data_IF_938287534650
#
_entry.id   IF_938287534650
#
_cell.length_a   1.000
_cell.length_b   1.000
_cell.length_c   1.000
_cell.angle_alpha   90.00
_cell.angle_beta   90.00
_cell.angle_gamma   90.00
#
_symmetry.space_group_name_H-M   'P 1'
#
loop_
_entity.id
_entity.type
_entity.pdbx_description
1 polymer ?
#
# COMPACT_ATOMS: atom_id res chain seq x y z
N UNK A 1 4.17 -15.56 26.53
CA UNK A 1 4.59 -14.77 25.19
C UNK A 1 3.26 -14.55 24.51
N UNK A 2 3.02 -13.15 25.34
CA UNK A 2 1.62 -12.32 24.98
C UNK A 2 1.95 -11.84 23.35
N UNK A 3 1.85 -12.21 22.35
CA UNK A 3 1.75 -11.51 21.41
C UNK A 3 0.69 -9.59 21.33
N UNK A 4 1.60 -8.86 21.05
CA UNK A 4 1.26 -7.58 20.95
C UNK A 4 0.60 -7.20 19.44
N UNK A 5 -0.56 -7.37 18.85
CA UNK A 5 -0.55 -7.34 17.24
C UNK A 5 -1.75 -5.82 17.12
N UNK A 6 -0.91 -4.54 17.38
CA UNK A 6 -1.36 -3.50 16.88
C UNK A 6 -1.82 -3.28 15.47
N UNK A 7 -3.23 -3.62 15.13
CA UNK A 7 -3.68 -3.23 14.06
C UNK A 7 -4.36 -1.90 13.84
N UNK A 8 -3.05 -1.55 12.72
CA UNK A 8 -3.06 0.45 12.09
C UNK A 8 -3.49 -0.23 10.87
N UNK A 9 -4.55 -1.07 10.41
CA UNK A 9 -5.65 -0.99 8.81
C UNK A 9 -6.61 -0.23 9.36
N UNK A 10 -7.26 0.77 7.94
CA UNK A 10 -8.27 1.35 8.39
C UNK A 10 -9.46 0.48 7.27
N UNK A 11 -9.12 -0.17 7.23
CA UNK A 11 -10.22 -1.45 6.39
C UNK A 11 -11.36 -2.06 7.05
N UNK A 12 -12.35 -1.88 7.54
CA UNK A 12 -13.62 -2.69 7.98
C UNK A 12 -13.30 -4.06 8.02
N UNK A 13 -12.89 -4.48 6.66
CA UNK A 13 -12.86 -5.76 6.39
C UNK A 13 -11.31 -6.34 7.48
N UNK A 14 -10.17 -5.11 7.00
CA UNK A 14 -9.15 -5.79 7.85
C UNK A 14 -9.25 -5.72 9.45
N UNK A 15 -9.89 -4.41 10.01
CA UNK A 15 -10.29 -4.95 11.67
C UNK A 15 -11.08 -5.13 12.17
N UNK A 16 -12.48 -6.03 11.07
CA UNK A 16 -13.39 -7.11 11.63
C UNK A 16 -12.60 -8.21 11.52
N UNK A 17 -11.72 -8.54 10.52
CA UNK A 17 -11.29 -9.59 9.99
C UNK A 17 -9.57 -9.86 11.30
N UNK A 18 -9.20 -8.72 11.90
CA UNK A 18 -8.24 -8.55 13.02
C UNK A 18 -8.55 -9.10 14.28
N UNK A 19 -10.18 -8.19 14.76
CA UNK A 19 -11.02 -8.72 15.88
C UNK A 19 -11.34 -9.52 15.83
N UNK A 20 -11.77 -10.39 14.61
CA UNK A 20 -11.77 -11.94 14.77
C UNK A 20 -11.08 -12.86 14.58
N UNK A 21 -9.81 -12.46 14.16
CA UNK A 21 -8.73 -13.38 14.00
C UNK A 21 -8.10 -13.54 15.52
N UNK A 22 -7.89 -12.43 16.23
CA UNK A 22 -7.39 -12.29 17.44
C UNK A 22 -8.46 -12.90 18.51
N UNK A 23 -9.77 -12.24 18.66
CA UNK A 23 -10.33 -12.62 19.77
C UNK A 23 -11.30 -14.24 19.51
N UNK A 24 -11.56 -15.00 18.09
CA UNK A 24 -11.91 -15.99 18.13
C UNK A 24 -11.19 -17.11 17.89
N UNK A 25 -9.91 -17.29 17.50
CA UNK A 25 -8.77 -18.82 17.30
C UNK A 25 -8.85 -19.44 18.29
N UNK A 26 -8.71 -18.31 19.73
CA UNK A 26 -8.82 -19.10 21.14
C UNK A 26 -9.36 -17.94 22.14
N UNK A 27 -10.76 -18.26 21.84
CA UNK A 27 -11.53 -18.06 23.02
C UNK A 27 -11.32 -17.96 24.61
N UNK A 28 -10.00 -18.04 24.74
CA UNK A 28 -9.29 -17.76 26.13
C UNK A 28 -8.23 -17.20 26.54
N UNK A 29 -8.27 -16.35 25.18
CA UNK A 29 -7.28 -15.03 25.24
C UNK A 29 -8.20 -13.67 25.37
N UNK A 30 -7.65 -13.09 26.53
CA UNK A 30 -8.54 -11.61 26.94
C UNK A 30 -8.19 -10.89 25.84
N UNK A 31 -9.05 -10.26 25.55
CA UNK A 31 -8.96 -8.99 24.19
C UNK A 31 -9.66 -7.69 24.96
N UNK A 32 -8.76 -6.69 24.44
CA UNK A 32 -9.41 -5.09 24.37
C UNK A 32 -9.45 -4.28 23.03
N UNK A 33 -10.66 -3.94 22.64
CA UNK A 33 -10.89 -3.22 21.33
C UNK A 33 -10.76 -1.78 21.93
N UNK A 34 -10.07 -0.65 21.57
CA UNK A 34 -10.25 0.52 22.44
C UNK A 34 -10.75 1.39 20.57
N UNK A 35 -12.19 1.69 20.85
CA UNK A 35 -12.90 2.62 19.47
C UNK A 35 -13.40 3.85 20.12
N UNK A 36 -13.76 4.81 19.09
CA UNK A 36 -14.24 5.94 18.96
C UNK A 36 -15.84 6.11 19.22
N UNK A 37 -16.82 4.88 19.30
CA UNK A 37 -17.79 4.57 18.84
C UNK A 37 -18.24 3.41 19.88
N UNK A 38 -19.41 3.66 20.29
CA UNK A 38 -20.19 2.31 21.20
C UNK A 38 -21.17 1.53 20.32
N UNK A 39 -21.64 1.98 19.46
CA UNK A 39 -22.65 1.15 18.33
C UNK A 39 -22.63 1.49 16.64
N UNK A 40 -22.37 2.89 16.67
CA UNK A 40 -21.97 3.21 14.78
C UNK A 40 -21.37 4.04 14.58
N UNK A 41 -20.42 3.79 13.65
CA UNK A 41 -18.93 4.68 13.38
C UNK A 41 -19.56 6.12 13.35
N UNK A 42 -18.57 6.76 14.39
CA UNK A 42 -18.38 8.48 14.64
C UNK A 42 -18.37 8.92 12.92
N UNK A 43 -17.52 8.28 12.31
CA UNK A 43 -16.76 9.06 10.94
C UNK A 43 -17.98 8.79 9.93
N UNK A 44 -18.07 9.76 9.35
CA UNK A 44 -19.22 9.94 8.25
C UNK A 44 -18.40 9.76 6.90
N UNK A 45 -17.16 10.06 6.55
CA UNK A 45 -16.43 9.34 5.36
C UNK A 45 -15.38 8.22 5.31
N UNK A 46 -16.10 7.36 6.41
CA UNK A 46 -15.13 5.95 6.31
C UNK A 46 -15.29 5.42 4.74
N UNK A 47 -13.84 4.59 4.78
CA UNK A 47 -13.36 4.54 3.30
C UNK A 47 -13.76 5.28 2.16
N UNK A 48 -13.93 6.58 2.47
CA UNK A 48 -13.95 8.23 1.39
C UNK A 48 -12.67 8.57 1.14
N UNK A 49 -12.66 8.78 -0.32
CA UNK A 49 -11.36 10.17 -0.66
C UNK A 49 -11.56 11.14 0.22
N UNK A 50 -12.73 11.25 1.15
CA UNK A 50 -13.15 12.26 2.04
C UNK A 50 -12.37 12.19 3.56
N UNK A 51 -12.10 11.36 3.91
CA UNK A 51 -11.19 10.61 5.25
C UNK A 51 -9.80 11.16 5.04
N UNK A 52 -10.14 12.21 5.21
CA UNK A 52 -8.77 12.57 5.27
C UNK A 52 -8.58 13.58 6.76
N UNK A 53 -7.16 14.58 6.96
CA UNK A 53 -6.64 15.09 8.01
C UNK A 53 -7.81 16.07 8.52
N UNK A 54 -8.47 16.30 8.06
CA UNK A 54 -9.74 17.10 8.53
C UNK A 54 -10.74 17.08 9.21
N UNK A 55 -11.03 15.47 9.32
CA UNK A 55 -11.72 14.49 10.13
C UNK A 55 -11.07 13.64 11.28
N UNK A 56 -10.22 14.35 11.79
CA UNK A 56 -9.48 14.05 12.92
C UNK A 56 -8.92 14.21 13.84
N UNK A 57 -8.68 14.66 14.98
CA UNK A 57 -8.36 15.76 16.06
C UNK A 57 -6.62 14.68 16.02
N UNK A 58 -5.77 15.95 16.23
CA UNK A 58 -4.66 15.34 16.66
C UNK A 58 -3.96 15.34 18.15
N UNK A 59 -5.18 16.35 19.07
CA UNK A 59 -4.94 16.26 20.35
C UNK A 59 -5.39 14.81 20.80
N UNK A 60 -6.52 14.65 20.56
CA UNK A 60 -7.35 13.35 21.03
C UNK A 60 -6.40 11.93 20.39
N UNK A 61 -5.63 11.92 19.52
CA UNK A 61 -4.91 11.26 19.08
C UNK A 61 -3.65 10.97 20.45
N UNK A 62 -3.01 11.61 20.48
CA UNK A 62 -1.83 12.12 21.49
C UNK A 62 -2.67 11.61 22.91
N UNK A 63 -3.85 11.85 23.10
CA UNK A 63 -3.76 11.53 24.02
C UNK A 63 -4.42 10.00 24.55
N UNK A 64 -5.42 9.25 23.18
CA UNK A 64 -5.30 7.93 23.06
C UNK A 64 -3.88 7.29 23.08
N UNK A 65 -3.01 7.58 22.30
CA UNK A 65 -1.39 7.17 22.59
C UNK A 65 -0.87 7.07 23.47
N UNK A 66 -0.79 8.44 24.87
CA UNK A 66 -0.56 8.41 26.07
C UNK A 66 -0.94 6.90 26.41
N UNK A 67 -2.49 7.03 26.76
CA UNK A 67 -3.24 6.35 27.44
C UNK A 67 -2.72 4.16 27.15
N UNK A 68 -2.50 4.23 25.76
CA UNK A 68 -2.45 3.05 25.44
C UNK A 68 -0.59 3.00 26.08
N UNK A 69 0.54 3.51 25.57
CA UNK A 69 1.61 3.46 26.01
C UNK A 69 1.84 3.42 27.79
N UNK A 70 0.75 4.46 28.27
CA UNK A 70 1.33 3.77 29.88
C UNK A 70 0.13 2.54 30.30
N UNK A 71 -0.50 2.28 29.28
CA UNK A 71 -1.36 0.49 29.72
C UNK A 71 -0.49 -0.34 29.37
N UNK A 72 0.26 -0.38 28.38
CA UNK A 72 1.25 -1.47 27.58
C UNK A 72 2.48 -1.68 28.87
N UNK A 73 3.32 -0.65 29.32
CA UNK A 73 3.67 -0.50 30.59
C UNK A 73 3.16 -1.05 31.62
N UNK A 74 2.23 -1.10 32.05
CA UNK A 74 1.35 -1.64 33.59
C UNK A 74 1.24 -3.13 32.94
N UNK A 75 0.87 -3.80 32.05
CA UNK A 75 1.10 -4.96 31.81
C UNK A 75 2.14 -5.70 31.01
N UNK A 76 3.31 -4.87 30.64
CA UNK A 76 4.74 -5.44 30.81
C UNK A 76 5.63 -5.27 31.76
N UNK A 77 4.80 -4.49 32.64
CA UNK A 77 5.34 -4.26 34.12
C UNK A 77 5.04 -5.31 35.19
N UNK A 78 5.90 -6.21 35.70
CA UNK A 78 5.41 -7.58 37.20
C UNK A 78 4.82 -6.30 38.47
N UNK A 79 4.25 -6.88 38.56
CA UNK A 79 3.66 -5.58 40.08
C UNK A 79 4.68 -4.90 40.80
N UNK A 80 6.14 -4.86 40.82
CA UNK A 80 7.00 -4.46 41.46
C UNK A 80 7.85 -3.19 41.29
N UNK A 81 7.42 -2.79 40.23
CA UNK A 81 7.76 -2.07 39.34
C UNK A 81 7.23 -0.70 39.36
N UNK A 82 5.63 -1.11 39.28
CA UNK A 82 4.91 0.18 39.01
C UNK A 82 4.96 2.01 40.10
N UNK A 83 6.07 1.99 39.47
CA UNK A 83 6.04 3.50 40.41
C UNK A 83 5.32 4.76 39.67
N UNK A 84 4.30 5.30 40.29
CA UNK A 84 3.53 6.87 39.88
C UNK A 84 4.69 7.60 38.99
N UNK A 85 6.27 8.03 39.58
CA UNK A 85 6.92 8.44 38.68
C UNK A 85 7.29 8.09 37.38
N UNK A 86 7.44 6.38 37.65
CA UNK A 86 7.76 5.89 36.14
C UNK A 86 6.42 6.52 35.08
N UNK A 87 5.34 6.19 35.09
CA UNK A 87 3.83 6.12 34.51
C UNK A 87 4.15 8.02 34.42
N UNK A 88 4.86 8.87 35.53
CA UNK A 88 4.66 10.19 35.01
C UNK A 88 5.58 10.34 34.15
N UNK A 89 6.77 9.79 33.86
CA UNK A 89 8.00 9.55 32.76
C UNK A 89 7.68 9.34 31.52
N UNK A 90 6.41 8.48 31.09
CA UNK A 90 6.48 8.16 29.96
C UNK A 90 5.28 9.68 29.47
N UNK A 91 5.63 10.15 28.36
CA UNK A 91 5.40 11.39 28.02
C UNK A 91 5.08 11.16 26.04
N UNK A 92 4.29 11.11 25.56
CA UNK A 92 4.06 11.26 24.22
C UNK A 92 4.77 12.82 23.67
N UNK A 93 5.59 12.57 22.48
CA UNK A 93 6.65 13.38 21.91
C UNK A 93 5.12 13.74 20.80
N UNK A 94 3.94 15.42 21.18
CA UNK A 94 3.04 15.36 20.23
C UNK A 94 3.59 16.26 18.98
N UNK A 95 4.62 16.61 18.66
CA UNK A 95 5.13 16.91 17.60
C UNK A 95 5.41 15.86 16.76
N UNK A 96 5.63 14.92 17.38
CA UNK A 96 5.80 13.41 16.65
C UNK A 96 4.78 12.93 15.87
N UNK A 97 3.66 12.99 16.72
CA UNK A 97 2.08 12.48 16.35
C UNK A 97 1.95 13.20 15.39
N UNK A 98 2.03 14.30 15.07
CA UNK A 98 1.15 15.37 14.55
C UNK A 98 1.95 15.29 12.88
N UNK A 99 3.76 15.03 12.95
CA UNK A 99 4.32 15.29 12.12
C UNK A 99 3.94 13.53 11.11
N UNK A 100 3.69 12.61 11.89
CA UNK A 100 3.20 10.96 11.33
C UNK A 100 2.08 11.58 10.73
N UNK A 101 0.92 11.98 11.67
CA UNK A 101 -0.23 12.10 10.94
C UNK A 101 -0.44 13.46 9.76
N UNK A 102 0.07 13.83 9.72
CA UNK A 102 0.69 15.19 8.36
C UNK A 102 1.49 14.40 7.18
N UNK A 103 2.54 13.36 7.52
CA UNK A 103 2.84 12.83 6.28
C UNK A 103 2.10 11.17 5.64
N UNK A 104 1.46 10.63 6.54
CA UNK A 104 0.90 9.43 6.36
C UNK A 104 -0.91 9.36 5.73
N UNK A 105 -1.51 10.97 6.55
CA UNK A 105 -2.73 10.81 6.31
C UNK A 105 -3.13 11.98 5.69
N UNK A 106 -2.07 12.75 4.96
CA UNK A 106 -2.78 14.21 3.86
C UNK A 106 -1.44 13.96 2.54
N UNK A 107 -2.32 14.52 1.57
CA UNK A 107 -1.10 14.72 0.45
C UNK A 107 -0.54 16.10 0.37
N UNK A 108 -0.51 17.02 1.78
CA UNK A 108 0.09 17.65 2.08
C UNK A 108 0.23 18.08 3.39
N UNK A 109 1.92 17.58 3.95
CA UNK A 109 3.12 17.30 2.77
C UNK A 109 3.12 16.48 2.32
N UNK A 110 2.47 15.21 1.91
CA UNK A 110 2.29 13.78 1.91
C UNK A 110 3.97 12.87 1.86
N UNK A 111 4.20 11.74 1.41
CA UNK A 111 5.13 10.92 1.65
C UNK A 111 6.72 11.51 1.35
N UNK A 112 6.77 13.07 1.24
CA UNK A 112 7.81 13.78 0.62
C UNK A 112 8.54 14.48 1.95
N UNK A 113 7.69 14.40 3.15
CA UNK A 113 7.88 14.85 4.15
C UNK A 113 9.39 14.59 4.78
N UNK A 114 10.11 15.39 5.51
CA UNK A 114 11.83 15.26 5.47
C UNK A 114 11.41 13.76 6.57
N UNK A 115 10.63 13.68 7.15
CA UNK A 115 11.06 12.42 8.38
C UNK A 115 10.47 10.88 7.16
N UNK A 116 9.70 11.00 6.52
CA UNK A 116 9.60 10.19 5.24
C UNK A 116 11.05 9.60 4.44
N UNK A 117 11.46 10.88 4.12
CA UNK A 117 12.66 10.88 3.06
C UNK A 117 13.89 10.22 4.36
N UNK A 118 13.82 10.42 5.22
CA UNK A 118 15.25 9.98 5.96
C UNK A 118 14.93 8.27 5.71
N UNK A 119 14.12 7.28 6.11
CA UNK A 119 13.67 6.25 5.92
C UNK A 119 13.68 5.52 4.54
N UNK A 120 13.04 6.02 3.55
CA UNK A 120 12.40 5.49 2.06
C UNK A 120 12.70 6.90 1.39
N UNK A 121 12.46 5.91 0.07
CA UNK A 121 12.49 6.89 -1.60
C UNK A 121 11.36 6.31 -1.66
N UNK A 122 9.66 6.90 -1.33
CA UNK A 122 8.58 6.73 -1.90
C UNK A 122 8.81 7.19 -3.81
N UNK A 123 8.26 5.60 -4.18
CA UNK A 123 7.36 6.25 -5.69
C UNK A 123 6.37 6.70 -5.90
N UNK A 124 5.17 6.85 -4.80
CA UNK A 124 4.17 7.78 -4.63
C UNK A 124 4.48 9.19 -3.68
N UNK A 125 3.59 10.06 -4.28
CA UNK A 125 3.30 11.46 -3.52
C UNK A 125 2.44 11.49 -2.11
N UNK A 126 1.33 11.10 -3.16
CA UNK A 126 0.04 10.94 -1.54
C UNK A 126 0.23 9.05 -1.17
N UNK A 127 0.43 9.74 0.42
CA UNK A 127 -0.22 8.22 1.04
C UNK A 127 -1.03 6.73 0.24
N UNK A 128 -1.33 6.26 -0.03
CA UNK A 128 -2.25 5.42 -0.03
C UNK A 128 -2.14 3.79 0.96
N UNK A 129 -3.22 4.12 1.87
CA UNK A 129 -3.38 2.87 2.99
C UNK A 129 -4.24 1.23 1.96
N UNK A 130 -4.09 1.32 0.70
CA UNK A 130 -4.58 0.42 -0.41
C UNK A 130 -3.71 -0.67 0.08
N UNK A 131 -3.64 -1.85 0.33
CA UNK A 131 -2.86 -2.93 0.60
C UNK A 131 -2.40 -3.45 -0.56
N UNK A 132 -3.07 -3.01 -1.78
CA UNK A 132 -1.99 -3.33 -3.07
C UNK A 132 -2.39 -5.20 -3.19
N UNK A 133 -1.77 -5.88 -3.99
CA UNK A 133 -2.04 -7.26 -4.50
C UNK A 133 -0.30 -7.60 -4.86
N UNK A 134 -0.52 -9.14 -4.06
CA UNK A 134 0.50 -9.91 -4.17
C UNK A 134 0.31 -11.16 -5.51
N UNK A 135 1.36 -10.28 -6.34
CA UNK A 135 1.54 -11.23 -7.99
C UNK A 135 2.12 -12.25 -7.76
N UNK A 136 3.18 -11.92 -7.15
CA UNK A 136 4.21 -13.74 -7.26
C UNK A 136 4.03 -14.50 -6.69
N UNK A 137 5.17 -15.05 -6.20
CA UNK A 137 4.79 -16.52 -5.37
C UNK A 137 5.28 -15.48 -3.60
N UNK A 138 4.20 -15.54 -2.87
CA UNK A 138 4.35 -15.54 -1.43
C UNK A 138 5.84 -15.76 -0.33
N UNK A 139 6.58 -14.87 -0.14
CA UNK A 139 8.24 -14.45 0.42
C UNK A 139 7.83 -13.71 1.67
N UNK A 140 9.19 -14.35 2.36
CA UNK A 140 8.91 -13.55 3.73
C UNK A 140 10.10 -13.07 3.10
N UNK A 141 10.84 -12.36 2.00
CA UNK A 141 11.62 -11.48 1.45
C UNK A 141 11.41 -10.84 0.10
N UNK A 142 10.30 -9.55 0.42
CA UNK A 142 8.94 -9.45 -0.95
C UNK A 142 9.99 -8.64 -1.64
N UNK A 143 10.19 -8.56 -2.86
CA UNK A 143 10.21 -7.82 -3.98
C UNK A 143 9.51 -6.28 -3.71
N UNK A 144 10.47 -5.35 -2.96
CA UNK A 144 10.04 -3.89 -2.66
C UNK A 144 9.42 -3.29 -3.58
N UNK A 145 9.46 -3.31 -4.97
CA UNK A 145 8.30 -2.59 -5.95
C UNK A 145 6.74 -3.57 -5.17
N UNK A 146 6.94 -4.58 -5.00
CA UNK A 146 5.06 -4.68 -4.27
C UNK A 146 4.84 -4.52 -3.27
N UNK A 147 5.74 -3.90 -1.98
CA UNK A 147 5.69 -3.57 -0.73
C UNK A 147 4.98 -1.79 -0.97
N UNK A 148 4.10 -1.52 -0.41
CA UNK A 148 3.35 -0.17 -0.40
C UNK A 148 4.28 0.77 0.24
N UNK A 149 4.61 1.96 -0.34
CA UNK A 149 5.48 2.72 0.10
C UNK A 149 5.00 3.08 2.04
N UNK A 150 3.90 2.63 2.53
CA UNK A 150 3.25 3.43 3.51
C UNK A 150 3.89 2.20 4.65
N UNK A 151 4.09 0.79 4.00
CA UNK A 151 4.14 -0.27 4.77
C UNK A 151 5.65 -0.35 4.94
N UNK A 152 6.90 0.35 4.05
CA UNK A 152 7.92 0.15 3.91
C UNK A 152 8.09 0.85 4.63
N UNK A 153 7.60 2.38 4.94
CA UNK A 153 7.96 3.30 5.45
C UNK A 153 7.55 2.93 7.52
N UNK A 154 6.74 2.68 7.55
CA UNK A 154 6.34 2.33 8.84
C UNK A 154 7.13 1.51 9.80
N UNK A 155 7.41 0.34 8.36
CA UNK A 155 8.45 -0.94 8.77
C UNK A 155 10.02 -0.44 9.14
N UNK A 156 10.32 0.39 8.68
CA UNK A 156 12.10 1.10 8.78
C UNK A 156 11.47 2.19 9.87
N UNK A 157 10.65 2.90 9.79
CA UNK A 157 10.21 3.77 11.27
C UNK A 157 10.35 2.79 12.64
N UNK A 158 9.50 1.71 12.37
CA UNK A 158 9.47 1.12 13.74
C UNK A 158 10.91 0.51 14.11
N UNK A 159 11.50 -0.23 12.94
CA UNK A 159 12.90 -1.13 13.37
C UNK A 159 14.02 0.12 14.22
N UNK A 160 13.53 1.32 13.61
CA UNK A 160 14.43 2.40 13.85
C UNK A 160 14.23 2.71 15.58
N UNK A 161 12.70 3.11 15.96
CA UNK A 161 12.43 3.22 17.24
C UNK A 161 12.48 2.63 18.02
N UNK A 162 12.57 0.99 17.68
CA UNK A 162 12.97 0.02 18.52
C UNK A 162 14.55 -0.87 18.66
N UNK A 163 15.04 -0.07 17.89
CA UNK A 163 16.08 -0.78 17.83
C UNK A 163 17.28 -0.32 19.27
N UNK A 164 17.82 -1.84 19.46
CA UNK A 164 18.89 -1.48 20.54
C UNK A 164 20.04 -0.90 20.08
N UNK A 165 20.92 0.26 20.37
CA UNK A 165 22.16 0.73 20.14
C UNK A 165 23.37 -0.32 20.38
N UNK A 166 23.93 -1.15 18.96
CA UNK A 166 25.05 -1.36 19.33
C UNK A 166 26.24 -0.97 19.53
N UNK A 167 26.96 -1.18 20.90
CA UNK A 167 27.93 -0.62 21.75
C UNK A 167 28.98 -1.14 20.80
N UNK A 168 29.98 -0.43 20.02
CA UNK A 168 31.00 -1.15 19.20
C UNK A 168 30.60 -1.36 18.15
N UNK A 169 30.01 -0.75 17.13
CA UNK A 169 29.56 -0.92 15.82
C UNK A 169 30.55 -0.08 14.83
N UNK A 170 31.62 -0.21 15.10
CA UNK A 170 32.98 0.51 13.88
C UNK A 170 33.46 0.06 12.56
N UNK A 171 32.06 0.37 11.46
CA UNK A 171 32.38 -0.01 10.66
C UNK A 171 31.36 -0.20 9.26
N UNK A 172 30.89 1.07 8.55
CA UNK A 172 30.59 0.58 7.50
C UNK A 172 29.67 -0.48 7.23
N UNK A 173 28.38 -0.29 7.02
CA UNK A 173 27.92 -1.77 6.88
C UNK A 173 27.92 -2.42 5.48
N UNK A 174 28.67 -3.45 5.83
CA UNK A 174 29.46 -4.68 4.78
C UNK A 174 28.25 -5.34 4.38
N UNK A 175 28.20 -5.55 2.78
CA UNK A 175 27.16 -6.42 2.51
C UNK A 175 27.10 -7.70 2.78
N UNK A 176 27.97 -8.17 4.21
CA UNK A 176 28.06 -9.35 4.77
C UNK A 176 27.14 -10.05 5.98
N UNK A 177 26.13 -9.80 5.86
CA UNK A 177 25.10 -10.68 7.34
C UNK A 177 25.05 -12.19 7.15
N UNK A 178 25.65 -12.80 7.93
CA UNK A 178 25.99 -14.24 7.87
C UNK A 178 24.73 -14.93 8.55
N UNK A 179 23.39 -14.33 8.98
CA UNK A 179 22.34 -14.53 9.94
C UNK A 179 21.59 -14.01 8.96
N UNK A 180 20.11 -15.09 8.54
CA UNK A 180 19.08 -14.81 7.75
C UNK A 180 18.06 -13.36 8.19
N UNK A 181 18.16 -13.17 9.93
CA UNK A 181 16.82 -13.36 10.30
C UNK A 181 17.43 -10.93 10.17
N UNK A 182 18.77 -10.82 10.30
CA UNK A 182 19.36 -9.21 10.80
C UNK A 182 19.15 -8.32 9.60
N UNK A 183 18.18 -7.20 9.90
CA UNK A 183 18.26 -6.51 8.77
C UNK A 183 18.60 -4.73 9.04
N UNK A 184 19.93 -4.41 9.11
CA UNK A 184 20.44 -2.93 9.14
C UNK A 184 19.90 -1.73 8.35
N UNK A 185 19.22 -1.08 9.30
CA UNK A 185 18.89 0.12 8.60
C UNK A 185 19.90 0.91 8.29
N UNK A 186 19.95 2.30 7.75
CA UNK A 186 20.68 3.41 7.69
C UNK A 186 21.91 3.42 8.49
N UNK A 187 21.46 3.44 9.80
CA UNK A 187 21.63 3.30 11.40
C UNK A 187 21.97 1.62 11.92
N UNK A 188 23.49 1.78 12.39
CA UNK A 188 24.06 0.75 12.90
C UNK A 188 23.03 -0.39 13.73
N UNK A 189 21.87 -0.49 13.96
CA UNK A 189 21.35 -0.74 14.96
C UNK A 189 20.29 -2.41 14.60
N UNK A 190 20.16 -3.10 15.38
CA UNK A 190 20.01 -4.34 15.40
C UNK A 190 18.09 -4.08 15.72
N UNK A 191 17.25 -5.05 14.72
CA UNK A 191 16.09 -4.83 15.27
C UNK A 191 15.67 -6.08 14.39
N UNK A 192 14.32 -6.75 15.09
CA UNK A 192 14.23 -8.16 15.53
C UNK A 192 13.03 -7.76 14.76
N UNK A 193 12.40 -7.32 13.23
CA UNK A 193 11.52 -7.00 12.46
C UNK A 193 11.15 -7.83 11.02
N UNK A 194 10.63 -8.18 10.92
CA UNK A 194 10.06 -9.01 9.65
C UNK A 194 8.80 -8.70 8.98
N UNK A 195 8.58 -8.67 7.70
CA UNK A 195 7.56 -8.70 7.01
C UNK A 195 6.58 -10.17 7.25
N UNK A 196 5.36 -10.06 7.48
CA UNK A 196 4.53 -11.12 7.49
C UNK A 196 3.00 -10.72 6.38
N UNK A 197 3.51 -12.19 5.93
CA UNK A 197 2.58 -11.97 4.75
C UNK A 197 0.89 -11.92 4.79
N UNK A 198 0.12 -11.18 4.50
CA UNK A 198 -1.18 -11.37 4.80
C UNK A 198 -2.03 -11.26 3.31
N UNK A 199 -2.57 -12.59 3.32
CA UNK A 199 -3.15 -13.01 2.50
C UNK A 199 -3.92 -13.88 2.69
N UNK A 200 -5.64 -14.04 2.15
CA UNK A 200 -6.26 -15.04 2.37
C UNK A 200 -5.71 -16.67 2.50
N UNK A 201 -6.36 -17.47 3.88
CA UNK A 201 -5.92 -18.62 4.18
C UNK A 201 -6.55 -19.71 2.91
N UNK A 202 -7.49 -18.79 1.87
CA UNK A 202 -8.26 -19.99 0.95
C UNK A 202 -7.31 -19.90 -0.20
N UNK A 203 -6.24 -18.97 -0.46
CA UNK A 203 -5.09 -18.52 -1.74
C UNK A 203 -4.23 -19.77 -1.46
N UNK A 204 -3.78 -20.69 -2.54
CA UNK A 204 -2.86 -21.28 -2.66
C UNK A 204 -2.01 -20.63 -3.77
N UNK A 205 -0.40 -20.57 -3.94
CA UNK A 205 0.42 -20.45 -5.47
C UNK A 205 1.08 -21.20 -5.27
N UNK A 206 0.74 -22.14 -6.74
CA UNK A 206 1.24 -23.47 -7.30
C UNK A 206 1.26 -23.48 -8.71
N UNK A 207 2.49 -23.19 -8.64
CA UNK A 207 2.97 -23.77 -10.53
C UNK A 207 2.85 -22.20 -11.47
N UNK A 208 3.25 -20.76 -10.66
CA UNK A 208 2.74 -19.93 -11.09
C UNK A 208 1.81 -19.31 -11.00
N UNK A 209 0.44 -20.07 -10.61
CA UNK A 209 -0.60 -19.17 -10.63
C UNK A 209 -1.61 -19.45 -9.22
N UNK A 210 -2.11 -18.43 -8.82
CA UNK A 210 -3.12 -18.27 -7.46
C UNK A 210 -4.65 -19.40 -7.71
N UNK A 211 -4.56 -20.51 -6.95
CA UNK A 211 -5.62 -21.06 -6.91
C UNK A 211 -6.62 -20.75 -5.35
N UNK A 212 -7.51 -20.67 -5.68
CA UNK A 212 -9.00 -20.96 -4.43
C UNK A 212 -9.16 -22.26 -3.89
N UNK A 213 -8.68 -22.41 -2.75
CA UNK A 213 -9.21 -23.54 -2.11
C UNK A 213 -10.63 -23.53 -1.33
N UNK A 214 -11.12 -24.62 -1.40
CA UNK A 214 -12.71 -24.84 -1.08
C UNK A 214 -12.97 -24.50 0.39
N UNK A 215 -13.73 -23.61 1.35
CA UNK A 215 -13.62 -23.43 2.20
C UNK A 215 -14.13 -25.15 3.19
N UNK A 216 -13.32 -25.15 3.73
CA UNK A 216 -13.51 -25.89 4.65
C UNK A 216 -13.87 -25.84 6.68
N UNK A 217 -15.03 -27.33 5.98
CA UNK A 217 -16.06 -26.73 7.34
C UNK A 217 -15.45 -27.18 8.64
N UNK A 218 -14.28 -27.66 8.72
CA UNK A 218 -13.74 -28.04 10.03
C UNK A 218 -13.00 -26.73 10.58
N UNK A 219 -12.22 -25.83 9.88
CA UNK A 219 -11.96 -24.73 10.10
C UNK A 219 -12.69 -23.20 9.97
N UNK A 220 -13.19 -22.58 10.71
CA UNK A 220 -14.77 -22.32 10.82
C UNK A 220 -14.16 -20.77 10.64
N UNK A 221 -12.50 -20.53 10.44
CA UNK A 221 -11.93 -19.11 10.42
C UNK A 221 -11.64 -19.24 8.58
N UNK A 222 -11.23 -20.16 8.18
CA UNK A 222 -11.07 -20.14 6.72
C UNK A 222 -12.24 -20.44 5.89
N UNK A 223 -13.55 -20.42 6.92
CA UNK A 223 -14.92 -20.41 5.88
C UNK A 223 -15.47 -19.35 6.25
N UNK A 224 -15.34 -18.29 6.51
CA UNK A 224 -15.31 -16.83 6.73
C UNK A 224 -14.28 -15.71 6.02
N UNK A 225 -12.95 -16.59 6.10
CA UNK A 225 -12.11 -15.75 5.39
C UNK A 225 -12.18 -14.89 4.09
N UNK A 226 -12.35 -13.75 3.84
CA UNK A 226 -12.62 -13.21 2.29
C UNK A 226 -11.50 -13.52 1.17
N UNK A 227 -12.00 -13.52 0.02
CA UNK A 227 -10.94 -13.79 -1.21
C UNK A 227 -11.75 -12.73 -1.74
N UNK A 228 -10.60 -11.68 -2.26
CA UNK A 228 -10.54 -10.49 -3.04
C UNK A 228 -9.72 -10.75 -3.96
N UNK A 229 -9.92 -10.15 -5.48
CA UNK A 229 -8.61 -10.42 -6.20
C UNK A 229 -9.03 -9.10 -7.40
N UNK A 230 -8.03 -8.72 -7.22
CA UNK A 230 -7.60 -7.63 -8.43
C UNK A 230 -7.81 -7.72 -9.77
N UNK A 231 -8.34 -7.20 -10.25
CA UNK A 231 -7.96 -7.21 -12.31
C UNK A 231 -6.83 -6.88 -12.63
N UNK A 232 -6.23 -7.54 -13.28
CA UNK A 232 -4.89 -6.96 -13.65
C UNK A 232 -5.52 -5.86 -14.90
N UNK A 233 -4.66 -5.04 -15.16
CA UNK A 233 -4.65 -3.91 -16.06
C UNK A 233 -3.50 -3.68 -16.99
N UNK A 234 -3.10 -3.01 -18.05
CA UNK A 234 -2.04 -2.54 -18.38
C UNK A 234 -1.46 -0.76 -18.14
N UNK A 235 -1.75 -0.32 -18.38
CA UNK A 235 -1.92 1.23 -18.39
C UNK A 235 -3.25 2.09 -18.86
N UNK A 236 -3.24 2.67 -17.05
CA UNK A 236 -4.70 3.42 -17.28
C UNK A 236 -3.89 4.70 -18.09
N UNK A 237 -4.80 5.61 -18.63
CA UNK A 237 -4.61 6.85 -19.42
C UNK A 237 -5.70 7.34 -19.56
N UNK A 238 -5.76 8.94 -19.46
CA UNK A 238 -6.87 10.20 -19.70
C UNK A 238 -6.48 10.80 -20.79
N UNK A 239 -7.35 10.48 -21.92
CA UNK A 239 -6.77 11.97 -22.99
C UNK A 239 -8.03 12.42 -23.43
N UNK A 240 -7.68 13.65 -23.84
CA UNK A 240 -8.74 14.60 -24.02
C UNK A 240 -8.55 15.00 -25.08
N UNK A 241 -9.36 15.28 -25.86
CA UNK A 241 -9.20 15.83 -27.21
C UNK A 241 -10.46 16.09 -27.85
N UNK A 242 -10.62 17.35 -28.84
CA UNK A 242 -11.75 17.61 -29.32
C UNK A 242 -11.93 16.61 -30.93
N UNK A 243 -13.84 15.99 -30.78
CA UNK A 243 -13.82 15.40 -31.74
C UNK A 243 -14.20 16.04 -32.55
N UNK A 244 -14.00 15.54 -34.07
CA UNK A 244 -14.02 16.48 -35.73
C UNK A 244 -15.43 15.64 -36.07
N UNK A 245 -16.29 16.74 -36.74
CA UNK A 245 -17.54 16.52 -37.32
C UNK A 245 -17.50 15.36 -38.44
N UNK A 246 -18.20 14.14 -38.27
CA UNK A 246 -17.97 13.17 -39.09
C UNK A 246 -18.34 13.33 -40.36
N UNK A 247 -19.19 14.86 -40.74
CA UNK A 247 -19.45 14.69 -41.96
C UNK A 247 -18.15 15.34 -42.80
N UNK A 248 -17.28 16.08 -42.12
CA UNK A 248 -15.97 16.48 -42.51
C UNK A 248 -14.97 15.34 -43.08
N UNK A 249 -14.89 14.13 -42.06
CA UNK A 249 -14.19 12.90 -42.24
C UNK A 249 -14.44 12.44 -43.64
N UNK A 250 -15.98 12.66 -43.83
CA UNK A 250 -16.48 11.48 -45.10
C UNK A 250 -15.81 12.57 -46.13
N UNK A 251 -16.16 13.85 -46.36
CA UNK A 251 -15.68 14.95 -47.20
C UNK A 251 -14.04 14.77 -47.71
N UNK A 252 -13.72 13.98 -46.55
CA UNK A 252 -11.97 13.83 -46.70
C UNK A 252 -11.84 12.70 -47.55
N UNK A 253 -12.31 11.93 -46.98
CA UNK A 253 -12.75 10.38 -47.68
C UNK A 253 -12.57 10.07 -48.99
N UNK A 254 -14.17 11.06 -49.33
CA UNK A 254 -14.30 11.13 -50.29
C UNK A 254 -13.35 11.83 -50.99
N UNK A 255 -13.63 12.65 -51.18
CA UNK A 255 -12.24 13.38 -51.90
C UNK A 255 -10.88 12.91 -52.17
N UNK A 256 -10.61 12.45 -51.20
CA UNK A 256 -8.60 11.38 -51.47
C UNK A 256 -9.72 10.23 -52.32
N UNK A 257 -10.31 9.73 -51.98
CA UNK A 257 -10.64 8.44 -53.45
C UNK A 257 -10.99 9.04 -54.63
N UNK A 258 -11.65 10.04 -54.56
CA UNK A 258 -11.64 10.85 -56.45
C UNK A 258 -10.40 11.23 -56.68
N UNK A 259 -9.50 11.80 -56.44
CA UNK A 259 -8.49 12.00 -56.50
C UNK A 259 -7.08 10.91 -56.88
N UNK A 260 -7.16 9.88 -56.21
CA UNK A 260 -6.80 8.29 -56.52
C UNK A 260 -7.13 7.95 -57.97
N UNK A 261 -8.54 8.05 -58.07
CA UNK A 261 -9.07 7.34 -59.17
C UNK A 261 -8.54 8.26 -60.18
N UNK A 262 -8.88 9.66 -60.49
CA UNK A 262 -8.52 10.60 -61.54
C UNK A 262 -7.03 10.42 -61.61
N UNK A 263 -6.08 10.27 -60.72
CA UNK A 263 -4.40 9.96 -61.23
C UNK A 263 -4.40 8.38 -61.77
N UNK A 264 -5.55 7.83 -61.56
CA UNK A 264 -5.02 6.33 -61.84
C UNK A 264 -5.45 6.43 -63.43
N UNK A 265 -6.44 7.17 -63.39
CA UNK A 265 -7.23 7.39 -65.29
C UNK A 265 -5.84 8.32 -65.98
N UNK A 266 -5.49 9.24 -65.05
CA UNK A 266 -4.81 10.26 -65.78
C UNK A 266 -3.09 9.46 -66.38
N UNK A 267 -3.09 8.63 -65.11
CA UNK A 267 -1.59 7.88 -65.71
C UNK A 267 -2.33 6.69 -66.80
N UNK A 268 -3.40 6.33 -66.42
CA UNK A 268 -3.41 5.80 -67.87
C UNK A 268 -3.44 6.19 -69.02
N UNK A 269 -4.19 7.58 -69.12
CA UNK A 269 -4.38 8.44 -70.49
C UNK A 269 -2.51 8.54 -70.75
N UNK A 270 -1.61 8.96 -69.71
CA UNK A 270 -0.71 9.71 -70.41
C UNK A 270 0.18 8.51 -71.06
N UNK A 271 0.13 6.97 -70.45
CA UNK A 271 0.49 5.78 -70.82
C UNK A 271 0.02 5.44 -72.19
N UNK A 272 -1.22 5.51 -72.65
CA UNK A 272 -1.53 5.21 -74.09
C UNK A 272 -0.85 6.63 -74.84
N UNK A 273 -0.80 7.72 -74.38
CA UNK A 273 -0.46 8.63 -75.50
C UNK A 273 0.50 8.25 -75.61
N UNK A 274 1.66 8.07 -75.01
CA UNK A 274 2.99 7.96 -74.68
C UNK A 274 3.46 6.50 -75.71
N UNK A 275 2.81 5.70 -75.65
CA UNK A 275 2.26 4.34 -76.26
C UNK A 275 2.23 4.59 -77.24
N UNK A 276 1.53 5.31 -77.87
CA UNK A 276 1.25 5.81 -79.47
C UNK A 276 2.03 6.92 -79.79
N UNK A 277 2.31 7.55 -79.39
CA UNK A 277 3.67 8.63 -79.85
C UNK A 277 5.14 8.26 -80.21
N UNK A 278 5.13 6.71 -79.17
CA UNK A 278 6.74 6.11 -79.18
C UNK A 278 6.38 5.18 -80.68
N UNK A 279 5.21 5.00 -80.85
CA UNK A 279 4.86 4.07 -82.05
C UNK A 279 6.44 2.98 -82.02
N UNK A 280 6.27 2.08 -81.62
CA UNK A 280 6.55 0.52 -81.57
C UNK A 280 6.21 0.30 -82.80
N UNK A 281 5.99 0.26 -83.90
CA UNK A 281 5.62 -1.12 -85.35
C UNK A 281 5.66 -2.28 -84.48
#
# INVERSE_FOLDING_TARGET
>A
MEAFIISIGRSLDSIVDLTWIICFGNSLTSGIVLEDFDTAFTNKFYHSHLDDMANINSSAAVAAVSLIARSLYILASDNNDMHSSVLGAINVNTSLVEELMGCLLSCEPDLSCEMVKNYIAPANVCPSHYVGVVVGEPSFKPYLGYVDDVSRFVWNFLADRTSTPKENASSSCSKDCTNEDEHFLPSLNVANHRYVLAYSTRLTFESGTWNVLPPNSSDSMGSVDPVSTESNWNTIGLWVYTIQNGAYDHLILIGGIAVTISAYFMIALARSFITKALKRD
#
